data_IF_751331015552
#
_entry.id   IF_751331015552
#
_cell.length_a   1.000
_cell.length_b   1.000
_cell.length_c   1.000
_cell.angle_alpha   90.00
_cell.angle_beta   90.00
_cell.angle_gamma   90.00
#
_symmetry.space_group_name_H-M   'P 1'
#
loop_
_entity.id
_entity.type
_entity.pdbx_description
1 polymer ?
#
# COMPACT_ATOMS: atom_id res chain seq x y z
N UNK A 1 -2.93 0.51 3.21
CA UNK A 1 -4.20 1.33 1.96
C UNK A 1 -3.27 1.73 0.72
N UNK A 2 -3.74 1.58 -0.32
CA UNK A 2 -2.99 2.67 -1.23
C UNK A 2 -3.83 3.35 -1.51
N UNK A 3 -4.06 4.16 -1.69
CA UNK A 3 -4.69 5.74 -1.74
C UNK A 3 -3.90 6.73 -2.98
N UNK A 4 -5.30 7.45 -3.56
CA UNK A 4 -4.78 8.32 -4.90
C UNK A 4 -5.78 9.03 -4.69
N UNK A 5 -5.02 10.43 -5.26
CA UNK A 5 -5.58 11.81 -5.16
C UNK A 5 -5.19 12.51 -6.43
N UNK A 6 -6.00 13.75 -6.64
CA UNK A 6 -5.70 14.56 -8.08
C UNK A 6 -5.17 15.42 -7.12
N UNK A 7 -5.47 16.15 -5.91
CA UNK A 7 -4.76 17.26 -5.91
C UNK A 7 -4.08 17.34 -4.54
N UNK A 8 -3.68 16.12 -4.07
CA UNK A 8 -2.74 15.69 -2.56
C UNK A 8 -3.95 16.03 -1.06
N UNK A 9 -5.27 16.85 -1.19
CA UNK A 9 -5.96 16.76 -0.42
C UNK A 9 -7.24 15.71 -0.05
N UNK A 10 -8.07 15.84 -1.05
CA UNK A 10 -9.18 14.31 -1.72
C UNK A 10 -8.34 13.27 -1.40
N UNK A 11 -8.47 12.32 -0.57
CA UNK A 11 -8.14 11.06 -1.05
C UNK A 11 -8.85 9.77 -1.62
N UNK A 12 -8.91 8.56 -2.47
CA UNK A 12 -9.66 8.18 -2.72
C UNK A 12 -8.80 6.48 -2.24
N UNK A 13 -9.78 5.52 -2.09
CA UNK A 13 -9.59 4.00 -2.07
C UNK A 13 -9.29 3.71 -3.06
N UNK A 14 -7.98 2.87 -3.55
CA UNK A 14 -7.57 2.05 -4.79
C UNK A 14 -7.81 0.20 -4.09
N UNK A 15 -7.23 0.42 -2.75
CA UNK A 15 -7.48 -1.36 -2.54
C UNK A 15 -6.32 -1.50 -1.47
N UNK A 16 -6.81 -2.62 -0.23
CA UNK A 16 -5.95 -2.96 0.60
C UNK A 16 -4.51 -3.61 0.08
N UNK A 17 -3.09 -2.98 0.35
CA UNK A 17 -2.49 -4.12 -0.43
C UNK A 17 -1.63 -5.30 0.89
N UNK A 18 -1.66 -5.10 1.75
CA UNK A 18 -1.50 -6.08 2.80
C UNK A 18 -2.61 -5.98 4.17
N UNK A 19 -2.90 -6.56 4.68
CA UNK A 19 -3.70 -7.45 5.79
C UNK A 19 -2.98 -8.46 6.66
N UNK A 20 -2.82 -8.01 7.87
CA UNK A 20 -2.52 -9.16 9.23
C UNK A 20 -3.84 -10.03 9.35
N UNK A 21 -3.28 -11.27 9.38
CA UNK A 21 -4.50 -12.26 9.99
C UNK A 21 -4.86 -12.22 11.70
N UNK A 22 -3.87 -11.20 12.44
CA UNK A 22 -3.98 -11.33 13.58
C UNK A 22 -3.45 -9.71 14.30
N UNK A 23 -3.59 -9.14 15.64
CA UNK A 23 -3.51 -7.88 15.65
C UNK A 23 -2.28 -7.68 16.61
N UNK A 24 -1.45 -8.45 16.99
CA UNK A 24 0.10 -8.13 16.77
C UNK A 24 1.06 -8.07 15.23
N UNK A 25 0.15 -8.08 14.45
CA UNK A 25 0.90 -8.59 13.21
C UNK A 25 1.21 -6.89 12.34
N UNK A 26 1.49 -6.55 11.76
CA UNK A 26 1.35 -5.54 11.10
C UNK A 26 2.16 -5.20 9.62
N UNK A 27 2.21 -3.69 9.10
CA UNK A 27 2.83 -3.33 8.23
C UNK A 27 3.29 -2.11 8.06
N UNK A 28 4.35 -1.27 8.40
CA UNK A 28 4.94 -0.19 8.63
C UNK A 28 6.17 0.40 7.55
N UNK A 29 5.96 2.13 7.29
CA UNK A 29 6.70 2.64 6.70
C UNK A 29 6.97 2.19 5.00
N UNK A 30 5.90 1.91 4.52
CA UNK A 30 5.74 1.13 3.18
C UNK A 30 6.90 2.65 2.34
N UNK A 31 7.60 2.02 1.23
CA UNK A 31 8.38 2.00 0.53
C UNK A 31 7.89 1.98 -0.85
N UNK A 32 7.72 2.98 -1.69
CA UNK A 32 7.07 2.84 -2.51
C UNK A 32 8.26 3.04 -3.80
N UNK A 33 8.14 2.02 -5.13
CA UNK A 33 8.64 2.04 -6.56
C UNK A 33 8.18 2.22 -7.70
N UNK A 34 7.79 2.76 -8.54
CA UNK A 34 7.40 2.72 -9.90
C UNK A 34 8.00 1.85 -10.66
N UNK A 35 8.13 0.85 -10.76
CA UNK A 35 8.18 -0.36 -11.65
C UNK A 35 7.22 -0.58 -13.23
N UNK A 36 7.62 0.11 -14.10
CA UNK A 36 6.92 0.29 -15.56
C UNK A 36 5.17 0.73 -14.85
N UNK A 37 4.33 -0.32 -15.29
CA UNK A 37 3.03 -0.22 -15.43
C UNK A 37 2.78 -0.71 -13.72
N UNK A 38 3.79 -1.38 -13.00
CA UNK A 38 3.70 -2.23 -11.57
C UNK A 38 4.07 -0.96 -10.84
N UNK A 39 3.25 -1.14 -9.25
CA UNK A 39 3.72 -0.22 -7.99
C UNK A 39 4.46 -1.43 -7.03
N UNK A 40 5.67 -1.13 -6.43
CA UNK A 40 6.33 -2.02 -6.01
C UNK A 40 6.30 -1.61 -4.47
N UNK A 41 5.91 -2.46 -3.77
CA UNK A 41 5.88 -2.05 -1.72
C UNK A 41 6.84 -2.78 -0.75
N UNK A 42 7.79 -2.10 -0.49
CA UNK A 42 8.20 -2.74 0.24
C UNK A 42 7.85 -2.26 1.80
N UNK A 43 7.72 -3.32 2.84
CA UNK A 43 7.29 -2.70 4.06
C UNK A 43 8.07 -3.29 5.02
N UNK A 44 8.42 -2.70 6.20
CA UNK A 44 9.27 -3.05 7.32
C UNK A 44 7.63 -4.01 8.69
N UNK A 45 7.73 -5.02 8.87
CA UNK A 45 6.43 -5.93 9.08
C UNK A 45 6.75 -6.54 9.90
N UNK A 46 5.51 -6.88 11.04
CA UNK A 46 6.04 -7.40 12.28
C UNK A 46 5.12 -8.54 12.05
N UNK A 47 5.49 -9.80 12.04
CA UNK A 47 5.05 -10.95 11.52
C UNK A 47 5.39 -11.75 12.80
N UNK A 48 6.34 -12.37 13.80
CA UNK A 48 6.25 -12.87 14.64
C UNK A 48 7.02 -12.11 15.82
N UNK A 49 6.69 -10.80 15.44
CA UNK A 49 7.73 -9.84 16.44
C UNK A 49 6.45 -9.76 17.55
N UNK A 50 7.24 -8.94 18.90
CA UNK A 50 6.84 -9.12 19.88
C UNK A 50 5.77 -8.23 20.14
N UNK A 51 5.32 -7.54 19.40
CA UNK A 51 4.09 -6.71 19.13
C UNK A 51 4.26 -6.06 17.34
N UNK A 52 2.81 -5.40 17.00
CA UNK A 52 2.97 -4.46 15.92
C UNK A 52 3.88 -3.83 15.49
N UNK A 53 4.70 -3.02 16.51
CA UNK A 53 5.42 -2.13 15.95
C UNK A 53 6.92 -2.63 16.38
N UNK A 54 7.37 -3.38 16.65
CA UNK A 54 8.71 -4.65 16.55
C UNK A 54 8.63 -5.25 15.53
N UNK A 55 9.54 -4.64 14.32
CA UNK A 55 9.78 -5.02 13.34
C UNK A 55 10.69 -6.24 12.78
N UNK A 56 10.66 -7.63 12.31
CA UNK A 56 11.42 -8.63 12.47
C UNK A 56 11.28 -9.24 10.92
N UNK A 57 10.80 -8.44 10.07
CA UNK A 57 10.69 -9.28 8.55
C UNK A 57 10.75 -7.57 7.81
N UNK A 58 11.30 -8.01 6.54
CA UNK A 58 10.89 -6.91 4.87
C UNK A 58 10.03 -8.20 4.28
N UNK A 59 8.87 -7.25 3.87
CA UNK A 59 7.61 -8.02 3.29
C UNK A 59 7.72 -7.41 1.79
N UNK A 60 8.04 -7.92 0.94
CA UNK A 60 7.66 -7.21 -0.78
C UNK A 60 6.24 -7.27 -1.31
N UNK A 61 5.49 -6.36 -2.18
CA UNK A 61 4.57 -7.00 -2.28
C UNK A 61 4.42 -6.21 -3.94
N UNK A 62 3.60 -6.46 -4.74
CA UNK A 62 3.33 -5.97 -6.14
C UNK A 62 2.20 -5.65 -6.65
N UNK A 63 2.32 -4.36 -7.08
CA UNK A 63 0.39 -3.66 -7.30
C UNK A 63 1.00 -3.89 -8.75
N UNK A 64 -0.11 -5.02 -9.46
CA UNK A 64 0.35 -4.94 -11.15
C UNK A 64 -0.52 -4.17 -11.80
N UNK A 65 -0.18 -3.26 -13.00
CA UNK A 65 -1.46 -2.67 -13.29
C UNK A 65 -2.04 -1.80 -12.24
N UNK A 66 -1.12 -1.10 -11.50
CA UNK A 66 -1.62 0.04 -10.43
C UNK A 66 -2.82 1.57 -10.62
N UNK A 67 -2.22 1.26 -12.02
CA UNK A 67 -2.92 2.88 -12.25
C UNK A 67 -4.73 2.62 -12.83
N UNK A 68 -4.77 1.20 -13.10
CA UNK A 68 -5.89 0.64 -13.90
C UNK A 68 -7.23 0.85 -12.30
N UNK A 69 -6.66 0.84 -10.84
CA UNK A 69 -7.12 0.56 -9.83
C UNK A 69 -7.70 2.68 -9.52
N UNK A 70 -7.54 3.46 -10.33
CA UNK A 70 -7.70 4.70 -10.31
C UNK A 70 -9.11 5.23 -10.88
N UNK A 71 -10.13 5.27 -10.72
CA UNK A 71 -11.63 5.49 -11.07
C UNK A 71 -10.98 7.15 -11.89
N UNK A 72 -11.86 7.33 -12.99
CA UNK A 72 -11.48 8.72 -14.14
C UNK A 72 -12.28 9.89 -12.66
N UNK A 73 -11.38 10.76 -12.46
CA UNK A 73 -12.00 11.78 -11.61
C UNK A 73 -12.63 13.20 -12.72
N UNK A 74 -11.83 12.97 -13.48
CA UNK A 74 -11.71 14.28 -14.40
C UNK A 74 -13.54 14.32 -15.16
N UNK A 75 -14.39 15.35 -14.65
CA UNK A 75 -15.61 16.23 -14.99
C UNK A 75 -15.57 15.63 -16.65
N UNK A 76 -16.61 14.78 -17.50
CA UNK A 76 -17.09 15.17 -18.48
C UNK A 76 -17.08 17.12 -19.05
N UNK A 77 -16.90 17.03 -20.00
CA UNK A 77 -17.14 18.44 -20.72
C UNK A 77 -18.16 18.21 -21.50
#
# INVERSE_FOLDING_TARGET
MLMYSMDALNWFQAGCIAMAPRLRQSFMYASLLIDGEDLLVLSRTSREGRDQHDADLCTFHRVRDFRRLALDLYPEM
#
